data_IF_603333217442
#
_entry.id   IF_603333217442
#
_cell.length_a   1.000
_cell.length_b   1.000
_cell.length_c   1.000
_cell.angle_alpha   90.00
_cell.angle_beta   90.00
_cell.angle_gamma   90.00
#
_symmetry.space_group_name_H-M   'P 1'
#
loop_
_entity.id
_entity.type
_entity.pdbx_description
1 polymer ?
#
# COMPACT_ATOMS: atom_id res chain seq x y z
N UNK A 1 30.64 -12.84 -12.83
CA UNK A 1 29.40 -14.35 -12.49
C UNK A 1 27.97 -13.19 -12.83
N UNK A 2 27.57 -13.49 -14.36
CA UNK A 2 26.13 -13.22 -14.51
C UNK A 2 24.93 -14.32 -14.25
N UNK A 3 24.20 -14.28 -13.44
CA UNK A 3 23.89 -14.98 -12.98
C UNK A 3 22.08 -14.62 -13.98
N UNK A 4 21.74 -15.98 -14.65
CA UNK A 4 20.35 -14.92 -15.51
C UNK A 4 19.50 -15.62 -14.36
N UNK A 5 18.55 -14.64 -14.22
CA UNK A 5 17.18 -14.85 -13.11
C UNK A 5 15.71 -15.46 -14.41
N UNK A 6 16.00 -17.20 -14.17
CA UNK A 6 15.02 -17.44 -14.85
C UNK A 6 13.41 -16.77 -14.42
N UNK A 7 12.88 -15.70 -14.90
CA UNK A 7 11.25 -15.54 -14.27
C UNK A 7 10.18 -16.26 -15.06
N UNK A 8 9.88 -17.32 -14.39
CA UNK A 8 8.61 -18.40 -14.51
C UNK A 8 7.31 -17.38 -14.53
N UNK A 9 6.40 -16.70 -15.33
CA UNK A 9 4.90 -16.36 -14.93
C UNK A 9 4.04 -17.28 -14.57
N UNK A 10 3.34 -16.98 -13.22
CA UNK A 10 2.23 -17.70 -12.52
C UNK A 10 1.03 -17.20 -13.37
N UNK A 11 0.60 -18.87 -14.12
CA UNK A 11 -0.55 -18.59 -14.70
C UNK A 11 -1.98 -18.07 -13.89
N UNK A 12 -1.68 -17.85 -12.75
CA UNK A 12 -3.54 -17.08 -12.09
C UNK A 12 -2.59 -15.46 -12.02
N UNK A 13 -3.29 -15.08 -12.60
CA UNK A 13 -3.32 -13.33 -12.93
C UNK A 13 -3.11 -12.58 -11.69
N UNK A 14 -2.12 -12.41 -11.02
CA UNK A 14 -1.73 -11.01 -9.53
C UNK A 14 -1.11 -10.10 -10.15
N UNK A 15 -1.20 -9.24 -10.17
CA UNK A 15 -0.57 -7.68 -10.44
C UNK A 15 0.32 -7.71 -10.32
N UNK A 16 1.25 -8.43 -8.85
CA UNK A 16 2.46 -7.87 -8.59
C UNK A 16 3.71 -9.19 -8.22
N UNK A 17 4.68 -9.19 -9.32
CA UNK A 17 5.98 -10.12 -8.98
C UNK A 17 6.13 -10.50 -7.51
N UNK A 18 6.21 -11.43 -6.83
CA UNK A 18 6.56 -11.41 -5.60
C UNK A 18 8.25 -12.26 -5.41
N UNK A 19 9.12 -12.15 -4.58
CA UNK A 19 10.24 -13.10 -4.74
C UNK A 19 9.51 -14.31 -3.89
N UNK A 20 10.52 -15.24 -4.55
CA UNK A 20 10.23 -16.85 -4.24
C UNK A 20 10.72 -17.02 -2.95
N UNK A 21 11.23 -16.07 -2.22
CA UNK A 21 11.38 -16.58 -0.98
C UNK A 21 10.39 -16.10 0.32
N UNK A 22 9.45 -15.43 -0.28
CA UNK A 22 8.14 -14.75 0.49
C UNK A 22 6.88 -15.82 0.38
N UNK A 23 7.08 -16.78 -0.55
CA UNK A 23 6.07 -17.90 -0.83
C UNK A 23 6.01 -19.09 0.08
N UNK A 24 6.84 -19.35 1.16
CA UNK A 24 6.77 -20.92 1.54
C UNK A 24 6.57 -20.58 2.75
N UNK A 25 5.83 -20.04 3.77
CA UNK A 25 5.41 -20.28 5.10
C UNK A 25 4.15 -21.10 4.45
N UNK A 26 4.07 -22.44 4.68
CA UNK A 26 3.07 -23.37 4.88
C UNK A 26 3.25 -23.07 6.56
N UNK A 27 1.60 -22.81 6.93
CA UNK A 27 1.42 -23.01 8.46
C UNK A 27 0.33 -24.24 8.55
N UNK A 28 0.26 -24.78 9.40
CA UNK A 28 -0.63 -25.69 9.84
C UNK A 28 -1.92 -24.81 10.42
N UNK A 29 -2.97 -25.04 9.36
CA UNK A 29 -4.40 -24.58 10.52
C UNK A 29 -4.38 -25.04 11.40
N UNK A 30 -4.58 -24.30 12.63
CA UNK A 30 -4.94 -24.93 13.66
C UNK A 30 -6.18 -25.43 14.09
N UNK A 31 -6.60 -24.95 12.96
CA UNK A 31 -8.88 -25.97 13.03
C UNK A 31 -8.96 -26.72 12.46
N UNK A 32 -8.40 -27.09 11.18
CA UNK A 32 -8.37 -27.99 10.49
C UNK A 32 -7.18 -29.14 9.76
N UNK A 33 -6.38 -28.56 10.84
CA UNK A 33 -5.09 -29.65 10.60
C UNK A 33 -4.33 -29.81 9.17
N UNK A 34 -4.82 -29.05 8.05
CA UNK A 34 -4.66 -28.92 6.75
C UNK A 34 -2.98 -27.61 6.95
N UNK A 35 -1.96 -28.08 6.27
CA UNK A 35 -1.33 -27.18 5.54
C UNK A 35 -1.53 -25.87 4.51
N UNK A 36 -1.77 -24.85 5.17
CA UNK A 36 -2.60 -23.62 4.07
C UNK A 36 -1.59 -22.97 3.86
N UNK A 37 -1.17 -22.03 2.70
CA UNK A 37 -0.70 -20.64 2.67
C UNK A 37 -1.24 -19.91 2.82
N UNK A 38 -0.38 -18.59 3.15
CA UNK A 38 -1.12 -17.19 3.68
C UNK A 38 -2.43 -16.66 2.53
N UNK A 39 -2.29 -16.96 1.21
CA UNK A 39 -3.42 -16.72 0.53
C UNK A 39 -4.37 -17.90 0.70
N UNK A 40 -3.61 -18.71 0.94
CA UNK A 40 -5.34 -19.71 0.93
C UNK A 40 -6.42 -19.75 2.48
N UNK A 41 -5.55 -19.23 3.15
CA UNK A 41 -5.90 -19.13 4.63
C UNK A 41 -7.82 -18.21 4.36
N UNK A 42 -7.94 -17.45 4.09
CA UNK A 42 -9.51 -17.22 3.92
C UNK A 42 -10.21 -17.95 3.28
N UNK A 43 -9.77 -19.01 2.18
CA UNK A 43 -10.38 -19.95 1.58
C UNK A 43 -10.66 -21.35 2.35
N UNK A 44 -10.04 -21.32 3.70
CA UNK A 44 -10.41 -22.44 4.62
C UNK A 44 -11.92 -22.35 5.39
N UNK A 45 -12.71 -23.35 4.93
CA UNK A 45 -13.52 -23.63 5.52
C UNK A 45 -13.76 -23.31 6.72
N UNK A 46 -12.82 -24.17 7.52
CA UNK A 46 -12.86 -23.82 9.10
C UNK A 46 -12.83 -22.80 9.62
N UNK A 47 -11.88 -21.88 9.05
CA UNK A 47 -11.41 -20.65 9.85
C UNK A 47 -12.82 -19.55 9.47
N UNK A 48 -13.49 -19.73 8.47
CA UNK A 48 -15.03 -18.87 8.33
C UNK A 48 -15.79 -19.47 8.93
N UNK A 49 -15.86 -20.58 9.24
CA UNK A 49 -16.67 -21.00 9.85
C UNK A 49 -17.40 -20.49 11.35
N UNK A 50 -18.63 -20.09 10.88
CA UNK A 50 -19.46 -19.04 12.50
C UNK A 50 -20.06 -19.74 13.07
N UNK A 51 -19.53 -20.04 13.98
CA UNK A 51 -19.98 -21.06 15.54
C UNK A 51 -21.24 -20.09 16.19
N UNK A 52 -22.47 -20.84 15.88
CA UNK A 52 -23.85 -20.10 16.19
C UNK A 52 -23.86 -20.02 17.90
N UNK A 53 -23.29 -20.79 18.81
CA UNK A 53 -23.36 -21.01 20.14
C UNK A 53 -22.60 -20.46 20.63
N UNK A 54 -21.35 -19.74 19.80
CA UNK A 54 -20.79 -18.18 20.88
C UNK A 54 -20.47 -17.22 19.57
N UNK A 55 -21.00 -17.31 18.69
CA UNK A 55 -20.53 -15.93 18.01
C UNK A 55 -18.94 -15.87 17.48
N UNK A 56 -18.17 -16.77 17.57
CA UNK A 56 -16.87 -16.55 17.17
C UNK A 56 -16.58 -17.49 15.60
N UNK A 57 -15.67 -17.03 14.94
CA UNK A 57 -15.24 -17.49 13.70
C UNK A 57 -14.37 -18.58 14.06
N UNK A 58 -13.31 -19.39 13.62
CA UNK A 58 -12.76 -20.19 13.70
C UNK A 58 -12.99 -21.40 13.89
N UNK A 59 -14.24 -22.05 14.38
CA UNK A 59 -14.84 -23.63 14.96
C UNK A 59 -16.40 -23.38 14.24
N UNK A 60 -16.70 -25.27 14.40
CA UNK A 60 -17.50 -25.71 14.47
C UNK A 60 -18.70 -25.73 15.42
N UNK A 61 -19.86 -25.63 15.19
CA UNK A 61 -20.68 -25.66 16.75
C UNK A 61 -20.52 -26.93 17.47
N UNK A 62 -20.30 -27.67 16.72
CA UNK A 62 -19.52 -29.29 17.59
C UNK A 62 -18.66 -29.35 18.50
N UNK A 63 -17.74 -28.06 18.20
CA UNK A 63 -16.41 -28.17 18.45
C UNK A 63 -16.22 -27.17 19.36
N UNK A 64 -17.47 -26.54 19.73
CA UNK A 64 -17.05 -25.01 20.61
C UNK A 64 -17.22 -25.92 21.94
N UNK A 65 -15.75 -24.98 22.29
CA UNK A 65 -15.33 -25.33 23.80
C UNK A 65 -16.13 -24.46 24.58
N UNK A 66 -17.15 -23.45 23.87
CA UNK A 66 -17.88 -22.54 24.48
C UNK A 66 -19.02 -23.83 24.84
N UNK A 67 -18.63 -24.30 26.26
CA UNK A 67 -20.38 -24.62 27.12
C UNK A 67 -20.33 -23.04 27.49
N UNK A 68 -21.25 -22.66 26.69
CA UNK A 68 -22.78 -21.79 27.51
C UNK A 68 -22.96 -22.47 29.29
N UNK A 69 -22.09 -22.13 29.90
CA UNK A 69 -22.54 -22.33 31.19
C UNK A 69 -23.70 -20.75 30.86
N UNK A 70 -24.84 -21.57 30.53
CA UNK A 70 -25.84 -20.89 30.43
C UNK A 70 -25.62 -20.23 32.60
N UNK A 71 -25.58 -19.55 32.64
CA UNK A 71 -25.72 -18.73 33.83
C UNK A 71 -27.32 -18.06 33.62
N UNK A 72 -28.35 -19.63 32.86
CA UNK A 72 -29.57 -19.40 34.19
C UNK A 72 -28.83 -19.56 35.48
N UNK A 73 -28.92 -18.64 35.83
CA UNK A 73 -29.35 -18.33 37.35
C UNK A 73 -30.49 -19.01 37.08
N UNK A 74 -30.58 -20.62 37.50
CA UNK A 74 -31.40 -21.54 38.04
C UNK A 74 -31.91 -20.90 38.98
N UNK A 75 -33.36 -20.04 38.35
CA UNK A 75 -34.47 -19.78 39.03
C UNK A 75 -34.70 -20.76 40.33
N UNK A 76 -34.82 -20.68 41.49
CA UNK A 76 -34.30 -21.77 42.40
C UNK A 76 -35.90 -22.47 42.20
N UNK A 77 -35.64 -23.98 41.81
CA UNK A 77 -36.49 -24.66 40.92
C UNK A 77 -37.70 -24.85 42.13
N UNK A 78 -38.77 -24.04 42.17
CA UNK A 78 -40.59 -24.37 43.03
C UNK A 78 -40.15 -25.50 43.57
N UNK A 79 -39.75 -25.78 44.86
CA UNK A 79 -40.08 -27.18 45.15
C UNK A 79 -41.62 -27.36 44.74
N UNK A 80 -41.83 -28.50 44.02
CA UNK A 80 -43.18 -28.81 43.89
C UNK A 80 -44.01 -28.69 45.22
N UNK A 81 -45.23 -28.21 45.69
CA UNK A 81 -46.08 -28.41 46.51
C UNK A 81 -45.83 -29.53 47.41
N UNK A 82 -46.08 -31.07 46.47
CA UNK A 82 -45.79 -31.82 46.64
C UNK A 82 -44.82 -32.60 47.44
N UNK A 83 -43.56 -31.86 47.40
CA UNK A 83 -41.82 -31.87 48.19
C UNK A 83 -41.84 -31.68 49.75
N UNK A 84 -42.59 -29.97 49.08
CA UNK A 84 -43.06 -29.04 50.89
C UNK A 84 -43.67 -30.11 51.67
N UNK A 85 -44.46 -30.24 51.02
CA UNK A 85 -45.49 -31.03 52.03
C UNK A 85 -45.00 -32.81 52.91
N UNK A 86 -44.36 -33.55 51.70
CA UNK A 86 -43.79 -34.57 52.03
C UNK A 86 -42.40 -34.26 53.64
N UNK A 87 -41.74 -33.21 53.30
CA UNK A 87 -40.35 -32.95 54.23
C UNK A 87 -41.20 -32.54 55.49
N UNK A 88 -42.29 -31.49 55.22
CA UNK A 88 -43.15 -31.29 56.72
C UNK A 88 -43.96 -32.37 57.35
N UNK A 89 -44.54 -33.21 56.60
CA UNK A 89 -44.54 -34.37 57.26
C UNK A 89 -44.07 -35.56 57.86
N UNK A 90 -42.87 -35.85 57.16
CA UNK A 90 -41.72 -36.10 57.69
C UNK A 90 -40.51 -35.69 59.02
N UNK A 91 -40.94 -34.07 59.02
CA UNK A 91 -40.28 -33.69 60.16
C UNK A 91 -41.61 -33.83 61.42
N UNK A 92 -42.77 -33.65 61.44
CA UNK A 92 -43.90 -33.70 62.17
C UNK A 92 -44.07 -34.96 62.62
N UNK A 93 -43.80 -36.26 62.11
CA UNK A 93 -43.21 -37.95 62.72
C UNK A 93 -42.28 -37.84 63.08
N UNK A 94 -41.56 -37.42 62.82
CA UNK A 94 -39.87 -37.18 63.27
C UNK A 94 -40.34 -36.55 65.37
N UNK A 95 -40.91 -35.52 65.30
CA UNK A 95 -41.24 -34.58 66.53
C UNK A 95 -42.58 -35.84 67.14
N UNK A 96 -43.25 -36.39 66.52
CA UNK A 96 -44.09 -37.03 67.50
C UNK A 96 -43.54 -38.31 68.11
N UNK A 97 -42.73 -39.07 67.07
CA UNK A 97 -41.79 -40.04 67.50
C UNK A 97 -40.72 -39.48 68.67
N UNK A 98 -40.33 -38.73 68.65
CA UNK A 98 -38.92 -38.06 69.56
C UNK A 98 -39.77 -37.96 71.18
N UNK A 99 -41.21 -37.38 70.67
CA UNK A 99 -42.42 -36.93 71.58
C UNK A 99 -42.65 -38.62 72.87
N UNK A 100 -43.06 -39.59 71.64
CA UNK A 100 -43.48 -41.15 72.21
C UNK A 100 -42.22 -41.75 72.69
N UNK A 101 -40.85 -41.59 72.27
CA UNK A 101 -39.68 -42.11 73.00
C UNK A 101 -39.33 -41.51 74.33
N UNK A 102 -39.79 -41.55 75.53
CA UNK A 102 -39.65 -42.00 76.54
C UNK A 102 -38.02 -42.51 77.00
N UNK A 103 -36.99 -41.57 76.47
CA UNK A 103 -35.71 -41.87 76.92
C UNK A 103 -35.63 -42.65 78.53
N UNK A 104 -35.10 -43.93 78.58
CA UNK A 104 -35.21 -45.07 78.92
C UNK A 104 -34.47 -44.73 80.45
N UNK A 105 -33.98 -43.36 80.97
CA UNK A 105 -33.87 -42.46 81.70
C UNK A 105 -34.62 -41.56 82.85
N UNK A 106 -35.95 -41.48 82.22
CA UNK A 106 -37.05 -40.33 82.70
C UNK A 106 -37.44 -40.70 83.82
N UNK A 107 -37.48 -41.94 85.08
CA UNK A 107 -37.59 -42.19 86.15
C UNK A 107 -35.93 -42.63 87.12
N UNK A 108 -35.10 -42.07 86.58
CA UNK A 108 -33.73 -41.85 87.60
C UNK A 108 -33.68 -40.72 87.98
N UNK A 109 -33.64 -40.98 89.55
CA UNK A 109 -33.43 -39.87 90.31
C UNK A 109 -32.24 -38.90 90.34
N UNK A 110 -32.19 -37.30 90.04
CA UNK A 110 -30.90 -36.35 89.93
C UNK A 110 -29.73 -37.48 90.16
N UNK A 111 -29.73 -38.05 91.72
CA UNK A 111 -28.83 -38.15 92.73
C UNK A 111 -27.68 -39.43 92.01
N UNK A 112 -28.63 -40.06 91.41
CA UNK A 112 -27.94 -41.52 90.71
C UNK A 112 -27.48 -41.48 89.42
N UNK A 113 -27.91 -40.46 88.61
CA UNK A 113 -27.04 -40.29 87.23
C UNK A 113 -25.71 -39.11 87.71
N UNK A 114 -26.30 -38.47 88.81
CA UNK A 114 -25.09 -37.45 89.32
C UNK A 114 -23.60 -38.30 89.52
N UNK A 115 -24.25 -39.26 90.74
CA UNK A 115 -23.11 -40.52 90.78
C UNK A 115 -22.75 -40.86 89.72
N UNK A 116 -23.46 -41.85 88.87
CA UNK A 116 -22.54 -42.19 87.46
C UNK A 116 -21.85 -41.47 86.53
N UNK A 117 -22.63 -40.01 86.83
CA UNK A 117 -21.96 -39.23 85.42
C UNK A 117 -20.39 -38.45 86.33
N UNK A 118 -19.90 -38.45 87.95
CA UNK A 118 -19.15 -38.06 88.47
C UNK A 118 -18.10 -39.22 88.41
N UNK A 119 -18.60 -40.42 88.50
CA UNK A 119 -17.66 -41.53 88.81
C UNK A 119 -17.06 -41.78 87.33
N UNK A 120 -17.10 -41.29 86.42
CA UNK A 120 -16.38 -41.31 84.96
C UNK A 120 -16.07 -39.79 84.90
N UNK A 121 -16.06 -38.69 85.34
CA UNK A 121 -15.16 -37.08 84.85
C UNK A 121 -14.79 -37.38 86.64
N UNK A 122 -13.00 -36.86 85.69
CA UNK A 122 -12.45 -36.08 86.65
C UNK A 122 -10.98 -35.82 85.60
N UNK A 123 -10.86 -36.68 85.50
CA UNK A 123 -9.16 -36.02 84.75
C UNK A 123 -9.29 -36.48 83.60
N UNK A 124 -10.17 -37.93 83.15
CA UNK A 124 -9.85 -38.19 81.47
C UNK A 124 -10.76 -36.89 80.60
N UNK A 125 -11.79 -36.36 81.00
CA UNK A 125 -12.60 -34.91 80.76
C UNK A 125 -11.72 -33.90 80.39
N UNK A 126 -11.13 -33.81 81.74
CA UNK A 126 -10.16 -32.50 82.13
C UNK A 126 -8.89 -32.88 80.47
N UNK A 127 -8.06 -33.85 80.32
CA UNK A 127 -7.23 -34.06 79.59
C UNK A 127 -7.48 -33.73 77.90
N UNK A 128 -8.87 -34.68 78.04
CA UNK A 128 -9.61 -34.52 76.28
C UNK A 128 -10.07 -32.89 76.47
N UNK A 129 -10.12 -32.53 77.68
CA UNK A 129 -10.56 -30.72 77.40
C UNK A 129 -9.50 -29.77 76.93
N UNK A 130 -8.14 -30.34 77.70
CA UNK A 130 -6.47 -29.85 77.23
C UNK A 130 -6.40 -29.61 75.64
N UNK A 131 -6.51 -31.10 75.54
CA UNK A 131 -5.90 -31.18 74.18
C UNK A 131 -7.00 -30.66 72.99
N UNK A 132 -8.47 -30.82 73.20
CA UNK A 132 -9.25 -29.62 72.57
C UNK A 132 -8.66 -28.05 72.38
N UNK A 133 -8.96 -27.57 73.51
CA UNK A 133 -8.65 -26.27 73.66
C UNK A 133 -7.09 -26.25 72.99
N UNK A 134 -6.31 -26.95 72.83
CA UNK A 134 -5.00 -26.48 72.47
C UNK A 134 -4.87 -26.92 70.84
N UNK A 135 -5.33 -27.83 70.15
CA UNK A 135 -5.73 -28.29 68.58
C UNK A 135 -6.44 -26.82 68.99
N UNK A 136 -7.64 -26.39 69.54
CA UNK A 136 -8.75 -25.22 69.12
C UNK A 136 -7.59 -23.95 68.71
N UNK A 137 -6.39 -23.83 69.87
CA UNK A 137 -5.02 -22.55 69.78
C UNK A 137 -4.32 -22.47 68.15
N UNK A 138 -3.65 -24.38 68.12
CA UNK A 138 -3.60 -24.75 66.81
C UNK A 138 -3.99 -23.67 65.54
N UNK A 139 -5.49 -24.34 65.70
CA UNK A 139 -6.42 -23.95 64.11
C UNK A 139 -6.54 -22.33 64.05
N UNK A 140 -6.52 -21.64 65.02
CA UNK A 140 -6.78 -20.27 65.08
C UNK A 140 -5.66 -19.46 64.83
N UNK A 141 -4.39 -20.07 65.27
CA UNK A 141 -3.18 -19.30 64.87
C UNK A 141 -2.92 -19.69 62.83
N UNK A 142 -3.24 -21.30 62.51
CA UNK A 142 -2.94 -21.53 61.48
C UNK A 142 -3.92 -20.84 60.57
N UNK A 143 -5.00 -20.93 60.60
CA UNK A 143 -6.20 -19.61 60.25
C UNK A 143 -5.59 -17.86 60.24
N UNK A 144 -5.18 -18.00 60.82
CA UNK A 144 -4.40 -16.64 61.35
C UNK A 144 -3.19 -16.60 59.99
N UNK A 145 -2.25 -17.45 60.25
CA UNK A 145 -1.30 -17.32 58.84
C UNK A 145 -2.03 -17.55 57.60
N UNK A 146 -2.93 -18.48 57.17
CA UNK A 146 -3.68 -18.50 55.95
C UNK A 146 -3.88 -17.72 55.48
N UNK A 147 -4.79 -16.34 56.34
CA UNK A 147 -5.06 -15.13 56.24
C UNK A 147 -4.13 -14.08 55.40
N UNK A 148 -3.18 -14.49 56.78
CA UNK A 148 -2.24 -13.56 56.25
C UNK A 148 -1.59 -13.30 54.84
N UNK A 149 -1.19 -14.89 54.65
CA UNK A 149 -0.76 -15.11 53.40
C UNK A 149 -1.85 -15.25 52.31
N UNK A 150 -3.00 -15.04 52.19
CA UNK A 150 -4.23 -14.77 51.41
C UNK A 150 -4.04 -13.56 50.82
N UNK A 151 -3.95 -12.33 52.13
CA UNK A 151 -4.12 -11.27 51.99
C UNK A 151 -2.79 -10.61 51.06
N UNK A 152 -1.81 -11.09 51.10
CA UNK A 152 -0.48 -10.97 50.62
C UNK A 152 -0.77 -11.59 49.10
N UNK A 153 -1.32 -12.74 48.73
CA UNK A 153 -1.92 -13.27 47.40
C UNK A 153 -2.92 -12.02 46.53
N UNK A 154 -3.79 -11.48 47.58
CA UNK A 154 -4.43 -10.05 47.17
C UNK A 154 -3.49 -9.07 46.03
N UNK A 155 -3.07 -8.73 47.08
CA UNK A 155 -2.01 -7.81 46.69
C UNK A 155 -1.17 -8.10 45.23
N UNK A 156 -0.59 -9.38 45.50
CA UNK A 156 -0.31 -9.56 44.00
C UNK A 156 -0.29 -10.13 43.07
N UNK A 157 -1.73 -10.08 42.93
CA UNK A 157 -3.54 -10.16 42.14
C UNK A 157 -3.21 -8.74 41.76
N UNK A 158 -3.30 -7.29 42.28
CA UNK A 158 -3.69 -6.47 42.24
C UNK A 158 -2.78 -5.95 41.30
N UNK A 159 -1.20 -6.30 41.67
CA UNK A 159 -0.15 -5.80 40.76
C UNK A 159 -0.54 -6.30 39.18
N UNK A 160 -0.51 -8.11 39.24
CA UNK A 160 -0.27 -8.03 38.20
C UNK A 160 -2.13 -7.99 36.94
N UNK A 161 -3.02 -7.22 37.45
CA UNK A 161 -3.77 -6.22 37.03
C UNK A 161 -3.61 -5.44 36.72
N UNK A 162 -2.38 -4.27 37.31
CA UNK A 162 -2.10 -3.24 37.30
C UNK A 162 -0.68 -3.01 36.04
N UNK A 163 0.03 -4.42 35.89
CA UNK A 163 1.02 -4.97 34.97
C UNK A 163 -0.09 -5.17 33.51
N UNK A 164 -0.88 -5.73 33.87
CA UNK A 164 -1.88 -6.44 32.43
C UNK A 164 -2.38 -5.13 31.36
N UNK A 165 -2.99 -3.86 32.52
CA UNK A 165 -3.18 -2.55 31.91
C UNK A 165 -2.47 -1.94 31.50
N UNK A 166 -1.34 -2.05 31.84
CA UNK A 166 -0.09 -1.14 31.49
C UNK A 166 0.51 -1.96 30.07
N UNK A 167 0.33 -3.46 29.84
CA UNK A 167 0.76 -3.74 28.51
C UNK A 167 0.10 -3.76 27.34
N UNK A 168 -1.41 -3.76 28.03
CA UNK A 168 -2.42 -3.48 27.03
C UNK A 168 -2.34 -1.54 26.33
N UNK A 169 -1.95 -0.80 27.40
CA UNK A 169 -1.50 0.52 26.76
C UNK A 169 -0.21 0.49 26.27
N UNK A 170 0.99 -0.34 25.72
CA UNK A 170 2.15 -0.34 25.42
C UNK A 170 1.66 -1.16 23.79
N UNK A 171 0.74 -1.97 24.45
CA UNK A 171 0.24 -2.84 22.69
C UNK A 171 -0.56 -1.19 21.52
N UNK A 172 -1.41 -0.69 22.26
CA UNK A 172 -2.13 0.08 21.66
C UNK A 172 -0.95 1.21 21.71
N UNK A 173 -0.06 1.30 21.96
CA UNK A 173 0.86 2.76 21.37
C UNK A 173 1.84 1.88 20.30
N UNK A 174 1.82 0.89 20.24
CA UNK A 174 2.63 -0.02 18.94
C UNK A 174 1.63 0.00 18.28
N UNK A 175 0.60 -0.50 18.40
CA UNK A 175 -0.32 -0.41 17.06
C UNK A 175 -0.40 0.81 16.21
N UNK A 176 -0.16 1.64 17.43
CA UNK A 176 -0.08 3.58 16.71
C UNK A 176 0.73 3.43 15.61
N UNK A 177 1.85 3.30 16.23
CA UNK A 177 3.37 3.13 15.80
C UNK A 177 3.16 2.09 14.12
N UNK A 178 2.52 1.52 14.32
CA UNK A 178 2.65 -0.02 12.90
C UNK A 178 1.75 1.44 12.00
N UNK A 179 0.74 1.65 12.13
CA UNK A 179 -0.13 2.20 11.65
C UNK A 179 0.27 3.29 11.23
N UNK A 180 1.23 4.44 11.35
CA UNK A 180 1.95 5.50 11.27
C UNK A 180 3.32 4.79 10.49
N UNK A 181 4.15 4.19 10.43
CA UNK A 181 4.96 3.50 9.49
C UNK A 181 4.07 3.25 8.12
N UNK A 182 3.13 2.62 8.40
CA UNK A 182 1.90 1.84 6.77
C UNK A 182 1.81 3.46 5.88
N UNK A 183 1.67 4.44 6.93
CA UNK A 183 1.21 5.82 5.92
C UNK A 183 2.46 6.21 5.51
N UNK A 184 3.35 6.23 6.08
CA UNK A 184 4.98 6.48 5.61
C UNK A 184 5.48 5.89 4.59
N UNK A 185 4.87 4.70 4.65
CA UNK A 185 5.43 3.63 3.61
C UNK A 185 4.28 3.96 2.32
N UNK A 186 3.51 4.25 2.60
CA UNK A 186 2.53 4.65 1.44
C UNK A 186 2.80 5.92 0.94
N UNK A 187 3.20 7.42 1.58
CA UNK A 187 3.35 8.15 0.85
C UNK A 187 5.05 8.31 0.78
N UNK A 188 5.72 7.20 0.84
CA UNK A 188 7.13 7.04 -0.23
C UNK A 188 6.39 6.79 -1.23
N UNK A 189 5.81 5.58 -1.25
CA UNK A 189 5.59 5.09 -2.94
C UNK A 189 5.08 5.89 -3.75
N UNK A 190 3.74 6.52 -3.09
CA UNK A 190 3.49 7.91 -3.60
C UNK A 190 4.50 9.03 -4.93
N UNK A 191 5.16 9.42 -4.00
CA UNK A 191 6.53 10.16 -4.14
C UNK A 191 7.94 9.69 -5.26
N UNK A 192 7.91 8.33 -5.03
CA UNK A 192 9.04 7.38 -5.84
C UNK A 192 7.99 7.49 -7.38
N UNK A 193 6.83 7.39 -7.10
CA UNK A 193 5.80 7.32 -8.24
C UNK A 193 5.82 8.64 -8.83
N UNK A 194 5.79 9.96 -8.36
CA UNK A 194 6.26 11.16 -9.05
C UNK A 194 7.28 11.06 -9.55
N UNK A 195 8.54 10.57 -8.88
CA UNK A 195 10.16 11.10 -9.30
C UNK A 195 9.81 10.41 -10.57
N UNK A 196 9.29 9.24 -10.83
CA UNK A 196 9.42 8.52 -12.51
C UNK A 196 8.91 9.10 -13.19
N UNK A 197 7.71 9.87 -13.09
CA UNK A 197 7.06 10.39 -13.72
C UNK A 197 8.08 11.83 -14.70
N UNK A 198 8.37 12.56 -13.21
CA UNK A 198 9.15 13.63 -13.81
C UNK A 198 10.52 12.83 -14.46
N UNK A 199 11.34 12.02 -14.52
CA UNK A 199 12.33 11.27 -15.02
C UNK A 199 11.94 10.96 -16.62
N UNK A 200 10.68 10.03 -16.73
CA UNK A 200 10.53 10.40 -18.62
C UNK A 200 10.09 11.67 -18.70
N UNK A 201 9.78 12.69 -18.47
CA UNK A 201 9.19 13.85 -18.65
C UNK A 201 10.69 14.74 -19.39
N UNK A 202 11.81 14.67 -18.39
CA UNK A 202 12.97 15.27 -19.12
C UNK A 202 13.69 13.80 -19.88
N UNK A 203 13.44 13.12 -19.56
CA UNK A 203 13.78 12.10 -21.22
C UNK A 203 13.28 12.43 -22.20
N UNK A 204 11.22 13.03 -22.07
CA UNK A 204 10.79 13.41 -23.64
C UNK A 204 11.56 14.89 -23.89
N UNK A 205 12.15 15.69 -22.57
CA UNK A 205 12.04 16.81 -23.45
C UNK A 205 13.79 16.77 -23.67
N UNK A 206 14.04 16.22 -23.56
CA UNK A 206 15.74 16.31 -24.30
C UNK A 206 15.76 15.79 -25.31
N UNK A 207 14.89 14.56 -25.33
CA UNK A 207 14.35 14.47 -26.97
C UNK A 207 14.11 15.24 -28.26
N UNK A 208 13.16 15.90 -27.62
CA UNK A 208 12.65 17.02 -28.16
C UNK A 208 14.28 17.92 -28.65
N UNK A 209 14.93 18.61 -27.97
CA UNK A 209 15.66 19.78 -27.42
C UNK A 209 16.95 18.60 -28.98
N UNK A 210 16.78 17.23 -28.70
CA UNK A 210 17.91 17.00 -29.70
C UNK A 210 17.21 17.47 -31.43
N UNK A 211 16.46 16.57 -31.23
CA UNK A 211 15.48 16.95 -32.81
C UNK A 211 15.29 18.78 -33.10
N UNK A 212 15.22 19.30 -32.25
CA UNK A 212 15.02 20.74 -32.49
C UNK A 212 16.31 21.43 -32.90
N UNK A 213 17.28 20.89 -32.50
CA UNK A 213 19.28 20.91 -32.31
C UNK A 213 19.26 20.43 -34.05
N UNK A 214 18.53 19.14 -34.35
CA UNK A 214 19.24 19.13 -35.38
C UNK A 214 18.22 19.69 -36.56
N UNK A 215 16.83 19.93 -36.16
CA UNK A 215 16.33 20.60 -37.35
C UNK A 215 17.24 21.83 -37.49
N UNK A 216 17.84 22.64 -36.05
CA UNK A 216 18.31 23.90 -36.46
C UNK A 216 19.56 24.02 -37.74
N UNK A 217 20.05 22.51 -37.04
CA UNK A 217 21.45 22.16 -38.07
C UNK A 217 20.86 22.12 -39.68
N UNK A 218 19.87 21.55 -39.82
CA UNK A 218 19.77 21.12 -40.58
C UNK A 218 19.42 22.32 -42.14
N UNK A 219 18.37 23.27 -41.72
CA UNK A 219 18.14 24.74 -41.87
C UNK A 219 19.22 25.14 -42.10
N UNK A 220 20.03 25.43 -41.11
CA UNK A 220 21.40 26.37 -41.50
C UNK A 220 22.22 26.21 -42.32
N UNK A 221 22.09 24.87 -42.93
CA UNK A 221 23.13 24.15 -44.20
C UNK A 221 21.99 24.38 -45.68
N UNK A 222 20.55 24.06 -45.37
CA UNK A 222 19.98 24.72 -46.49
C UNK A 222 19.95 26.25 -46.72
N UNK A 223 20.28 27.27 -45.74
CA UNK A 223 20.37 29.03 -45.61
C UNK A 223 21.53 28.56 -46.41
N UNK A 224 22.63 28.18 -45.97
CA UNK A 224 23.95 28.86 -46.72
C UNK A 224 24.39 28.20 -48.25
N UNK A 225 23.47 27.05 -48.13
CA UNK A 225 23.33 26.70 -49.66
C UNK A 225 22.49 27.67 -50.36
N UNK A 226 21.34 28.09 -50.52
CA UNK A 226 21.07 29.20 -50.55
C UNK A 226 21.74 30.79 -50.64
N UNK A 227 22.31 30.56 -49.88
CA UNK A 227 23.49 32.07 -49.82
C UNK A 227 24.29 32.08 -50.98
N UNK A 228 25.01 30.83 -50.90
CA UNK A 228 25.92 30.53 -52.12
C UNK A 228 25.11 30.24 -53.44
N UNK A 229 24.20 29.93 -53.57
CA UNK A 229 23.64 29.70 -55.26
C UNK A 229 22.85 31.26 -55.25
N UNK A 230 22.60 32.31 -53.92
CA UNK A 230 22.48 33.55 -54.29
C UNK A 230 24.06 34.71 -55.10
N UNK A 231 24.93 34.40 -54.26
CA UNK A 231 26.41 34.86 -54.63
C UNK A 231 26.77 34.33 -56.18
N UNK A 232 26.56 33.14 -56.28
CA UNK A 232 26.70 32.98 -57.34
C UNK A 232 25.86 33.44 -58.72
N UNK A 233 24.67 33.80 -58.73
CA UNK A 233 23.76 34.27 -59.18
C UNK A 233 24.31 35.89 -59.39
N UNK A 234 24.71 36.53 -58.18
CA UNK A 234 25.32 37.99 -58.12
C UNK A 234 26.83 37.58 -58.94
N UNK A 235 27.46 37.32 -59.47
CA UNK A 235 28.83 37.05 -59.27
C UNK A 235 28.42 36.95 -61.44
N UNK A 236 27.48 35.78 -61.39
CA UNK A 236 26.73 35.76 -63.02
C UNK A 236 26.71 37.36 -63.98
N UNK A 237 26.13 37.95 -62.61
CA UNK A 237 25.27 39.17 -63.71
C UNK A 237 26.17 40.23 -63.39
N UNK A 238 27.18 40.19 -62.56
CA UNK A 238 28.15 40.79 -62.24
C UNK A 238 29.17 40.99 -63.48
N UNK A 239 29.49 39.82 -64.00
CA UNK A 239 30.36 39.39 -64.94
C UNK A 239 29.51 39.77 -66.30
N UNK A 240 28.27 39.71 -66.27
CA UNK A 240 27.53 39.88 -67.47
C UNK A 240 27.59 41.52 -67.79
N UNK A 241 27.08 42.72 -66.81
CA UNK A 241 27.08 43.91 -66.62
C UNK A 241 29.26 44.54 -67.34
N UNK A 242 29.96 43.19 -66.79
CA UNK A 242 31.12 44.53 -66.96
C UNK A 242 31.97 43.62 -68.69
N UNK A 243 30.96 42.49 -69.40
CA UNK A 243 31.02 42.61 -71.15
C UNK A 243 30.02 43.22 -70.96
N UNK A 244 29.12 43.75 -71.03
CA UNK A 244 28.02 44.98 -71.65
C UNK A 244 28.59 46.13 -71.48
N UNK A 245 29.52 46.38 -70.46
CA UNK A 245 30.51 47.92 -70.35
C UNK A 245 31.60 47.37 -71.44
N UNK A 246 32.20 46.79 -71.83
CA UNK A 246 33.50 46.51 -72.95
C UNK A 246 32.64 46.66 -73.76
N UNK A 247 31.50 45.74 -74.21
CA UNK A 247 31.17 45.90 -75.75
C UNK A 247 30.88 47.60 -75.92
N UNK A 248 30.23 48.08 -74.80
CA UNK A 248 29.76 49.83 -75.19
C UNK A 248 31.13 50.71 -75.51
N UNK A 249 31.78 50.46 -74.63
CA UNK A 249 33.31 51.16 -75.02
C UNK A 249 33.68 50.59 -76.28
N UNK A 250 33.38 49.50 -76.98
CA UNK A 250 34.05 49.15 -78.25
C UNK A 250 33.11 49.56 -79.33
N UNK A 251 31.58 49.56 -79.24
CA UNK A 251 30.86 50.08 -79.89
C UNK A 251 30.93 51.43 -80.12
N UNK A 252 31.45 52.51 -78.81
CA UNK A 252 31.79 53.78 -79.00
C UNK A 252 32.78 53.92 -80.00
N UNK A 253 34.38 53.40 -79.90
CA UNK A 253 35.66 53.81 -80.27
C UNK A 253 34.69 53.07 -82.07
N UNK A 254 34.08 52.31 -81.92
CA UNK A 254 33.16 52.23 -83.82
C UNK A 254 32.77 53.26 -83.79
N UNK A 255 31.72 53.93 -83.80
CA UNK A 255 30.86 55.00 -84.21
C UNK A 255 31.75 56.08 -83.94
N UNK A 256 32.98 56.01 -83.14
CA UNK A 256 33.97 57.65 -83.23
C UNK A 256 34.84 57.30 -84.66
N UNK A 257 35.43 56.35 -85.04
CA UNK A 257 35.72 55.82 -86.24
C UNK A 257 35.18 55.82 -87.58
N UNK A 258 33.86 55.82 -87.56
CA UNK A 258 32.94 56.14 -88.75
C UNK A 258 32.41 57.66 -88.89
N UNK A 259 32.36 58.18 -87.98
CA UNK A 259 32.49 59.84 -87.23
C UNK A 259 33.91 60.31 -88.22
N UNK A 260 34.69 59.95 -87.83
CA UNK A 260 36.13 60.61 -88.46
C UNK A 260 36.17 60.30 -89.80
N UNK A 261 35.57 58.97 -90.36
CA UNK A 261 35.76 58.90 -91.64
C UNK A 261 34.39 59.93 -92.47
N UNK A 262 33.46 59.74 -91.94
CA UNK A 262 32.43 60.72 -92.69
C UNK A 262 33.14 62.10 -92.74
N UNK A 263 33.23 62.57 -91.29
CA UNK A 263 34.10 64.31 -91.16
C UNK A 263 35.06 63.89 -92.75
N UNK A 264 36.08 62.92 -92.97
CA UNK A 264 37.09 62.99 -94.29
C UNK A 264 36.53 62.94 -95.32
N UNK A 265 35.22 62.24 -95.79
CA UNK A 265 34.96 62.36 -96.59
C UNK A 265 33.94 63.47 -97.14
N UNK A 266 33.43 64.21 -96.40
CA UNK A 266 32.92 65.86 -96.57
C UNK A 266 33.84 66.53 -97.22
N UNK A 267 35.08 66.39 -96.57
CA UNK A 267 36.01 67.56 -96.87
C UNK A 267 36.27 67.40 -98.21
N UNK A 268 36.74 65.54 -98.55
CA UNK A 268 36.42 65.34 -100.53
C UNK A 268 35.35 65.29 -101.21
N UNK A 269 33.75 65.75 -100.52
CA UNK A 269 32.95 65.73 -101.13
C UNK A 269 32.06 67.36 -101.44
N UNK A 270 33.48 68.33 -100.66
CA UNK A 270 33.63 69.59 -100.72
C UNK A 270 34.65 70.04 -102.67
N UNK A 271 35.30 69.38 -102.35
CA UNK A 271 35.97 68.83 -103.02
C UNK A 271 35.52 68.70 -104.57
N UNK A 272 34.74 67.90 -104.71
CA UNK A 272 33.77 67.04 -105.77
C UNK A 272 32.36 67.73 -106.33
N UNK A 273 31.99 68.37 -105.43
CA UNK A 273 30.93 69.19 -106.50
C UNK A 273 31.26 70.59 -107.11
N UNK A 274 31.90 70.22 -108.22
CA UNK A 274 31.72 70.88 -109.38
C UNK A 274 32.26 69.75 -110.53
N UNK A 275 31.35 68.44 -110.85
CA UNK A 275 31.05 68.27 -112.13
C UNK A 275 30.25 66.93 -112.24
N UNK A 276 29.04 67.28 -113.08
CA UNK A 276 28.33 66.22 -113.62
C UNK A 276 27.15 65.42 -112.74
N UNK A 277 26.10 65.68 -113.12
CA UNK A 277 25.62 65.42 -114.40
C UNK A 277 24.44 64.28 -115.17
N UNK A 278 23.33 63.84 -114.66
CA UNK A 278 21.98 63.03 -115.81
C UNK A 278 22.88 61.56 -115.91
N UNK A 279 22.00 60.27 -114.98
CA UNK A 279 20.89 59.64 -115.71
C UNK A 279 20.30 58.75 -114.73
N UNK A 280 18.68 58.52 -115.00
CA UNK A 280 18.62 57.37 -115.75
C UNK A 280 17.87 55.64 -114.69
N UNK A 281 17.20 55.53 -114.65
CA UNK A 281 16.15 54.80 -114.18
C UNK A 281 17.26 53.25 -114.18
N UNK A 282 16.51 52.32 -113.08
CA UNK A 282 15.88 51.09 -113.68
C UNK A 282 14.98 50.37 -111.80
N UNK A 283 14.35 49.91 -112.15
CA UNK A 283 12.94 49.15 -111.47
C UNK A 283 13.77 47.65 -111.60
N UNK A 284 13.32 47.15 -110.16
CA UNK A 284 12.70 45.61 -109.46
C UNK A 284 12.74 45.46 -107.97
N UNK A 285 11.66 44.89 -107.48
CA UNK A 285 10.83 43.89 -107.22
C UNK A 285 11.34 42.76 -106.71
N UNK A 286 10.46 42.16 -105.65
CA UNK A 286 10.20 40.92 -104.88
C UNK A 286 11.09 40.57 -103.59
N UNK A 287 10.85 40.53 -102.71
CA UNK A 287 9.95 40.08 -101.61
C UNK A 287 10.04 38.61 -101.45
N UNK A 288 10.07 38.06 -100.09
CA UNK A 288 10.39 36.80 -99.36
C UNK A 288 9.73 37.02 -97.88
N UNK A 289 9.13 36.04 -97.51
CA UNK A 289 8.28 36.08 -96.56
C UNK A 289 9.30 35.63 -95.08
N UNK A 290 8.46 35.57 -93.97
CA UNK A 290 9.32 34.87 -92.39
C UNK A 290 8.92 33.74 -92.61
N UNK A 291 9.85 32.57 -91.15
CA UNK A 291 9.79 31.57 -90.72
C UNK A 291 10.22 31.40 -89.21
N UNK A 292 9.08 31.16 -88.94
CA UNK A 292 8.52 30.58 -87.48
C UNK A 292 9.66 30.72 -86.31
#
# INVERSE_FOLDING_TARGET
MEGSWNYQPCRNGHPFPMRKADTCLDFLCKYCGKTLNVFTYHQCYAVNAYCYKCRHHGHFARMCNFHVKSCEIRKPKKKSKSKIQRDSDRMRTFIEKKQMSQFPFQGLEDKELSAFTCSIQDESAKLHINKLKESNRNFIKEIAALKCENSKLDTVIQENVMLRNSLDNLNLERLKHVRLIQTIELELAEHASGTQNFEIEIMRLKEENRNLTNTRQRLTMEFKNSDMQYNRILNDMEDEIQRLKEENVNSKHEIQHLDIKHSNQDVRSTLAICSRGNSQQRHRRGGGYPRR
#
